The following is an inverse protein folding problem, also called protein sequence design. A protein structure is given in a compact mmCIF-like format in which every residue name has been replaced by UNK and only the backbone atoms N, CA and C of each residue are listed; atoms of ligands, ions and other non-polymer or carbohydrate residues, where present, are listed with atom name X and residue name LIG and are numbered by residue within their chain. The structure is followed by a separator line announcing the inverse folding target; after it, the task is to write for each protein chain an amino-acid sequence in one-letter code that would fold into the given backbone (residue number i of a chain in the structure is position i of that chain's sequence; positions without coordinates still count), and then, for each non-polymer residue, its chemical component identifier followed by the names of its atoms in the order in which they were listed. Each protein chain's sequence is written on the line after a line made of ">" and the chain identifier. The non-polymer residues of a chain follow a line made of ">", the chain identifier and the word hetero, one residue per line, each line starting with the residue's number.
data_IF_582984052230
#
_entry.id   IF_582984052230
#
_cell.length_a   1.000
_cell.length_b   1.000
_cell.length_c   1.000
_cell.angle_alpha   90.00
_cell.angle_beta   90.00
_cell.angle_gamma   90.00
#
_symmetry.space_group_name_H-M   'P 1'
#
loop_
_entity.id
_entity.type
_entity.pdbx_description
1 polymer ?
#
# COMPACT_ATOMS: atom_id res chain seq x y z
N UNK A 1 -4.76 -29.37 21.53
CA UNK A 1 -5.31 -30.26 19.98
C UNK A 1 -7.15 -30.10 20.32
N UNK A 2 -7.81 -29.12 19.25
CA UNK A 2 -9.17 -29.39 19.50
C UNK A 2 -9.82 -28.36 18.06
N UNK A 3 -9.94 -29.11 17.15
CA UNK A 3 -9.81 -28.77 15.63
C UNK A 3 -11.33 -28.52 15.68
N UNK A 4 -12.48 -27.22 16.22
CA UNK A 4 -13.70 -27.24 15.67
C UNK A 4 -13.82 -26.93 14.24
N UNK A 5 -13.93 -28.05 13.20
CA UNK A 5 -14.78 -28.23 12.30
C UNK A 5 -15.98 -27.60 12.15
N UNK A 6 -16.10 -26.43 11.69
CA UNK A 6 -17.41 -25.80 11.64
C UNK A 6 -17.82 -25.94 10.19
N UNK A 7 -18.72 -27.51 9.94
CA UNK A 7 -19.52 -27.95 8.99
C UNK A 7 -20.62 -26.50 8.59
N UNK A 8 -20.57 -25.41 7.82
CA UNK A 8 -21.23 -24.85 7.13
C UNK A 8 -22.16 -26.01 5.96
N UNK A 9 -23.28 -26.46 6.54
CA UNK A 9 -24.03 -26.86 5.45
C UNK A 9 -24.61 -25.45 4.63
N UNK A 10 -24.12 -25.47 3.08
CA UNK A 10 -24.60 -25.21 2.07
C UNK A 10 -26.35 -25.47 1.84
N UNK A 11 -27.45 -25.04 2.11
CA UNK A 11 -29.04 -25.27 1.62
C UNK A 11 -28.77 -25.71 -0.03
N UNK A 12 -29.16 -26.97 -0.02
CA UNK A 12 -29.46 -27.42 -1.38
C UNK A 12 -30.66 -27.28 -2.31
N UNK A 13 -30.05 -26.80 -3.03
CA UNK A 13 -30.96 -26.25 -4.69
C UNK A 13 -31.87 -27.10 -5.10
N UNK A 14 -33.08 -27.87 -4.69
CA UNK A 14 -33.64 -28.34 -5.24
C UNK A 14 -35.60 -28.43 -4.50
N UNK A 15 -36.61 -28.23 -5.83
CA UNK A 15 -37.71 -27.93 -4.82
C UNK A 15 -37.99 -26.77 -4.44
N UNK A 16 -38.41 -25.73 -5.33
CA UNK A 16 -39.53 -24.74 -5.46
C UNK A 16 -40.08 -24.22 -6.48
N UNK A 17 -40.89 -25.30 -6.80
CA UNK A 17 -41.88 -24.45 -8.17
C UNK A 17 -42.85 -24.45 -7.45
N UNK A 18 -43.31 -23.37 -7.55
CA UNK A 18 -44.75 -22.48 -6.26
C UNK A 18 -45.10 -21.35 -6.31
N UNK A 19 -45.93 -20.70 -7.34
CA UNK A 19 -46.40 -19.38 -7.64
C UNK A 19 -46.41 -18.60 -5.87
N UNK A 20 -46.48 -17.12 -5.69
CA UNK A 20 -46.95 -16.50 -4.57
C UNK A 20 -45.84 -15.58 -3.98
N UNK A 21 -45.51 -14.27 -4.43
CA UNK A 21 -45.51 -13.37 -3.57
C UNK A 21 -43.51 -13.13 -3.24
N UNK A 22 -43.40 -11.47 -3.24
CA UNK A 22 -41.95 -11.53 -2.91
C UNK A 22 -41.25 -11.74 -1.38
N UNK A 23 -41.24 -12.93 -1.41
CA UNK A 23 -41.00 -13.68 0.35
C UNK A 23 -39.23 -13.73 0.29
N UNK A 24 -39.49 -13.01 1.76
CA UNK A 24 -38.41 -12.79 2.75
C UNK A 24 -36.87 -13.04 2.66
N UNK A 25 -36.95 -14.33 1.94
CA UNK A 25 -35.49 -15.05 0.84
C UNK A 25 -34.78 -13.95 0.21
N UNK A 26 -35.62 -13.56 -0.35
CA UNK A 26 -34.82 -12.22 -1.74
C UNK A 26 -34.38 -11.23 -0.52
N UNK A 27 -34.94 -11.00 0.30
CA UNK A 27 -34.19 -9.37 1.68
C UNK A 27 -32.48 -10.22 1.66
N UNK A 28 -32.66 -11.59 2.40
CA UNK A 28 -31.65 -12.00 3.32
C UNK A 28 -30.46 -12.85 1.80
N UNK A 29 -30.53 -13.01 0.87
CA UNK A 29 -29.74 -13.31 -0.34
C UNK A 29 -29.15 -12.04 -0.38
N UNK A 30 -30.02 -10.80 -0.49
CA UNK A 30 -29.45 -9.51 -0.78
C UNK A 30 -28.72 -9.11 0.37
N UNK A 31 -28.82 -9.07 1.71
CA UNK A 31 -28.23 -8.96 3.02
C UNK A 31 -27.01 -9.93 3.16
N UNK A 32 -27.22 -10.95 2.70
CA UNK A 32 -25.54 -11.62 2.72
C UNK A 32 -25.05 -11.59 1.52
N UNK A 33 -25.22 -10.69 0.42
CA UNK A 33 -23.73 -10.69 -0.20
C UNK A 33 -23.31 -9.16 0.24
N UNK A 34 -24.03 -8.28 0.76
CA UNK A 34 -23.65 -7.03 1.49
C UNK A 34 -22.84 -7.50 2.36
N UNK A 35 -23.00 -8.61 3.87
CA UNK A 35 -22.39 -9.08 4.26
C UNK A 35 -20.72 -9.50 4.01
N UNK A 36 -20.85 -10.13 2.35
CA UNK A 36 -19.47 -10.56 2.44
C UNK A 36 -18.39 -9.42 1.75
N UNK A 37 -19.61 -8.11 1.51
CA UNK A 37 -18.60 -6.95 0.96
C UNK A 37 -18.22 -6.52 2.19
N UNK A 38 -19.07 -6.90 3.46
CA UNK A 38 -18.36 -5.77 4.78
C UNK A 38 -17.04 -7.05 4.92
N UNK A 39 -16.68 -7.90 4.51
CA UNK A 39 -15.23 -8.90 5.20
C UNK A 39 -14.38 -7.98 4.48
N UNK A 40 -14.61 -7.66 3.17
CA UNK A 40 -13.34 -6.28 2.37
C UNK A 40 -12.71 -5.57 3.75
N UNK A 41 -14.00 -4.68 4.35
CA UNK A 41 -13.68 -3.54 4.90
C UNK A 41 -12.49 -4.43 6.02
N UNK A 42 -13.10 -5.42 6.57
CA UNK A 42 -12.20 -5.77 7.20
C UNK A 42 -10.41 -6.07 7.01
N UNK A 43 -10.22 -6.49 5.77
CA UNK A 43 -9.11 -6.29 4.83
C UNK A 43 -8.73 -5.04 4.90
N UNK A 44 -9.31 -4.09 4.50
CA UNK A 44 -8.77 -2.81 4.60
C UNK A 44 -8.91 -1.94 6.13
N UNK A 45 -9.11 -2.56 6.90
CA UNK A 45 -9.01 -2.31 8.31
C UNK A 45 -7.67 -3.01 8.96
N UNK A 46 -7.50 -4.25 8.18
CA UNK A 46 -6.07 -4.93 8.82
C UNK A 46 -5.23 -4.21 7.79
N UNK A 47 -5.70 -3.73 6.90
CA UNK A 47 -4.47 -3.01 5.99
C UNK A 47 -4.19 -1.75 6.91
N UNK A 48 -4.87 -0.76 6.99
CA UNK A 48 -5.01 0.01 8.06
C UNK A 48 -4.03 -0.47 9.43
N UNK A 49 -4.15 -1.64 9.72
CA UNK A 49 -3.26 -1.89 11.31
C UNK A 49 -2.14 -1.96 10.68
N UNK A 50 -1.48 -2.77 10.01
CA UNK A 50 -0.53 -3.06 9.00
C UNK A 50 0.43 -1.69 8.86
N UNK A 51 -0.41 -0.71 8.18
CA UNK A 51 0.81 0.57 8.12
C UNK A 51 0.96 1.34 9.11
N UNK A 52 0.27 0.80 10.53
CA UNK A 52 0.64 1.77 11.60
C UNK A 52 1.54 1.22 12.68
N UNK A 53 1.92 0.05 12.29
CA UNK A 53 2.69 -0.96 12.66
C UNK A 53 4.19 -1.00 11.80
N UNK A 54 4.14 -0.60 10.48
CA UNK A 54 4.88 -1.01 9.78
C UNK A 54 6.39 -0.10 9.42
N UNK A 55 5.15 1.50 10.33
CA UNK A 55 6.10 2.51 10.24
C UNK A 55 7.44 2.87 11.04
N UNK A 56 7.53 1.84 11.90
CA UNK A 56 9.04 1.96 12.72
C UNK A 56 10.07 1.37 12.39
N UNK A 57 10.09 0.84 11.11
CA UNK A 57 11.89 0.03 11.17
C UNK A 57 11.59 -0.88 9.80
N UNK A 58 10.71 -0.69 8.89
CA UNK A 58 11.15 -1.42 7.91
C UNK A 58 11.40 -0.80 6.48
N UNK A 59 12.58 -1.50 5.83
CA UNK A 59 12.57 -0.66 4.42
C UNK A 59 11.72 -0.47 3.87
N UNK A 60 12.09 0.50 3.00
CA UNK A 60 11.11 1.11 2.20
C UNK A 60 10.52 0.39 0.82
N UNK A 61 11.21 -0.59 0.19
CA UNK A 61 11.12 -1.43 -0.94
C UNK A 61 9.87 -2.28 -0.26
N UNK A 62 9.68 -2.71 0.93
CA UNK A 62 8.78 -4.22 1.63
C UNK A 62 7.44 -3.17 1.83
N UNK A 63 7.25 -1.80 2.03
CA UNK A 63 5.92 -0.69 2.15
C UNK A 63 5.47 -0.67 0.50
N UNK A 64 6.37 -0.30 -0.24
CA UNK A 64 6.16 -0.47 -1.51
C UNK A 64 5.83 -2.16 -1.95
N UNK A 65 6.25 -2.86 -1.91
CA UNK A 65 5.41 -4.05 -2.06
C UNK A 65 3.88 -4.37 -1.54
N UNK A 66 4.11 -4.24 -0.25
CA UNK A 66 2.67 -4.55 0.37
C UNK A 66 1.26 -3.44 0.00
N UNK A 67 1.65 -2.38 -0.76
CA UNK A 67 1.39 -1.27 -1.25
C UNK A 67 0.81 -2.25 -2.73
N UNK A 68 1.34 -2.43 -3.13
CA UNK A 68 1.29 -3.04 -4.62
C UNK A 68 0.37 -3.91 -4.32
N UNK A 69 0.93 -5.21 -4.07
CA UNK A 69 -0.11 -6.18 -3.67
C UNK A 69 -1.66 -6.26 -3.01
N UNK A 70 -1.84 -4.55 -2.52
CA UNK A 70 -3.14 -4.44 -1.86
C UNK A 70 -3.98 -4.04 -2.89
N UNK A 71 -3.14 -3.49 -3.75
CA UNK A 71 -4.09 -2.79 -4.94
C UNK A 71 -4.29 -4.07 -5.40
N UNK A 72 -3.40 -4.96 -6.05
CA UNK A 72 -3.55 -6.37 -6.63
C UNK A 72 -4.68 -6.86 -6.34
N UNK A 73 -4.99 -7.06 -4.93
CA UNK A 73 -6.03 -7.51 -4.30
C UNK A 73 -7.15 -7.21 -4.66
N UNK A 74 -7.31 -5.62 -4.73
CA UNK A 74 -8.77 -4.90 -4.75
C UNK A 74 -8.66 -4.86 -6.46
N UNK A 75 -7.80 -4.91 -7.35
CA UNK A 75 -8.33 -5.19 -8.47
C UNK A 75 -8.74 -6.55 -8.83
N UNK A 76 -8.33 -7.60 -8.15
CA UNK A 76 -8.80 -9.00 -8.18
C UNK A 76 -10.61 -8.59 -8.48
N UNK A 77 -11.06 -8.60 -6.79
CA UNK A 77 -12.20 -8.84 -6.35
C UNK A 77 -13.00 -7.64 -6.83
N UNK A 78 -12.81 -6.32 -7.37
CA UNK A 78 -13.47 -6.09 -8.39
C UNK A 78 -13.77 -6.82 -9.89
N UNK A 79 -12.38 -7.37 -10.74
CA UNK A 79 -12.86 -8.59 -11.73
C UNK A 79 -13.56 -9.23 -10.93
N UNK A 80 -13.68 -10.16 -10.01
CA UNK A 80 -15.02 -10.75 -9.11
C UNK A 80 -16.02 -10.59 -9.08
N UNK A 81 -16.16 -9.47 -8.34
CA UNK A 81 -17.40 -9.10 -8.72
C UNK A 81 -18.81 -9.05 -9.98
N UNK A 82 -17.47 -8.15 -10.99
CA UNK A 82 -18.02 -8.02 -12.18
C UNK A 82 -18.52 -9.23 -13.04
N UNK A 83 -17.92 -10.23 -12.86
CA UNK A 83 -18.10 -11.46 -13.15
C UNK A 83 -19.07 -12.44 -12.59
N UNK A 84 -19.05 -12.10 -11.15
CA UNK A 84 -20.51 -12.58 -10.87
C UNK A 84 -21.53 -11.95 -10.66
N UNK A 85 -21.59 -10.63 -11.27
CA UNK A 85 -22.92 -9.85 -12.12
C UNK A 85 -23.35 -10.34 -13.22
N UNK A 86 -22.52 -10.34 -13.87
CA UNK A 86 -22.33 -10.78 -15.67
C UNK A 86 -23.14 -12.13 -15.61
N UNK A 87 -22.42 -12.82 -15.05
CA UNK A 87 -22.88 -14.52 -14.57
C UNK A 87 -24.58 -14.47 -13.64
N UNK A 88 -24.61 -13.69 -13.14
CA UNK A 88 -26.38 -13.24 -12.30
C UNK A 88 -27.46 -13.06 -13.76
N UNK A 89 -26.38 -11.54 -14.34
CA UNK A 89 -27.52 -11.32 -15.33
C UNK A 89 -27.66 -12.49 -16.42
N UNK A 90 -26.65 -12.83 -17.07
CA UNK A 90 -27.16 -14.22 -17.73
C UNK A 90 -28.02 -15.50 -17.36
N UNK A 91 -28.06 -15.45 -16.02
CA UNK A 91 -29.00 -16.49 -15.78
C UNK A 91 -30.60 -16.12 -15.04
N UNK A 92 -30.52 -14.96 -14.87
CA UNK A 92 -31.75 -14.19 -14.57
C UNK A 92 -32.80 -13.86 -15.61
N UNK A 93 -32.67 -14.07 -16.55
CA UNK A 93 -33.64 -14.52 -18.25
C UNK A 93 -33.54 -15.46 -18.40
N UNK A 94 -34.89 -16.17 -17.80
CA UNK A 94 -34.88 -17.38 -18.23
C UNK A 94 -35.83 -17.57 -19.93
N UNK A 95 -36.33 -16.35 -20.92
CA UNK A 95 -36.71 -16.39 -21.90
C UNK A 95 -36.15 -16.42 -23.08
N UNK A 96 -35.13 -15.19 -23.13
CA UNK A 96 -34.24 -14.27 -23.95
C UNK A 96 -32.76 -14.49 -24.25
N UNK A 97 -32.81 -14.37 -25.68
CA UNK A 97 -30.82 -15.20 -25.67
C UNK A 97 -30.42 -14.12 -24.69
N UNK A 98 -29.22 -14.57 -23.98
CA UNK A 98 -27.92 -14.42 -23.21
C UNK A 98 -26.88 -14.81 -23.78
N UNK A 99 -25.70 -13.97 -23.08
CA UNK A 99 -24.26 -14.40 -23.37
C UNK A 99 -24.61 -16.02 -23.05
N UNK A 100 -24.93 -16.13 -22.39
CA UNK A 100 -24.90 -18.16 -21.78
C UNK A 100 -25.60 -18.80 -22.98
N UNK A 101 -26.60 -18.21 -23.09
CA UNK A 101 -27.62 -18.91 -24.46
C UNK A 101 -26.58 -18.96 -25.84
N UNK A 102 -25.96 -17.87 -26.17
CA UNK A 102 -25.28 -17.65 -27.58
C UNK A 102 -24.11 -19.18 -27.29
N UNK A 103 -23.01 -19.10 -26.00
CA UNK A 103 -22.33 -19.85 -25.55
C UNK A 103 -22.61 -21.35 -25.87
N UNK A 104 -23.84 -21.83 -25.49
CA UNK A 104 -24.62 -22.46 -25.70
C UNK A 104 -24.12 -23.52 -23.74
N UNK A 105 -23.90 -22.57 -22.93
CA UNK A 105 -23.77 -22.85 -21.38
C UNK A 105 -24.52 -22.95 -20.66
N UNK A 106 -26.07 -23.18 -20.92
CA UNK A 106 -27.04 -23.37 -20.09
C UNK A 106 -27.21 -24.24 -19.26
N UNK A 107 -26.62 -26.00 -19.89
CA UNK A 107 -26.93 -26.73 -18.65
C UNK A 107 -25.56 -27.04 -18.17
N UNK A 108 -24.51 -25.98 -18.29
CA UNK A 108 -22.68 -25.98 -18.01
C UNK A 108 -23.03 -26.03 -16.23
N UNK A 109 -22.28 -26.60 -15.55
CA UNK A 109 -22.09 -26.41 -14.27
C UNK A 109 -21.17 -24.92 -13.95
N UNK A 110 -21.36 -24.42 -12.75
CA UNK A 110 -20.87 -23.00 -12.27
C UNK A 110 -19.37 -23.01 -12.50
N UNK A 111 -18.88 -23.98 -12.31
CA UNK A 111 -17.27 -24.39 -12.64
C UNK A 111 -16.54 -24.10 -13.90
N UNK A 112 -17.80 -24.33 -15.26
CA UNK A 112 -17.14 -24.16 -16.34
C UNK A 112 -17.21 -22.74 -17.03
N UNK A 113 -18.79 -22.45 -16.51
CA UNK A 113 -19.28 -21.06 -16.69
C UNK A 113 -18.51 -19.20 -16.16
N UNK A 114 -18.22 -19.59 -15.14
CA UNK A 114 -17.55 -18.64 -14.32
C UNK A 114 -16.18 -18.48 -14.22
N UNK A 115 -14.87 -19.15 -14.98
CA UNK A 115 -13.87 -18.61 -15.51
C UNK A 115 -14.23 -18.08 -16.75
N UNK A 116 -15.12 -18.35 -17.74
CA UNK A 116 -15.13 -17.53 -18.79
C UNK A 116 -15.79 -16.38 -18.55
N UNK A 117 -16.79 -16.07 -17.78
CA UNK A 117 -17.53 -14.33 -16.97
C UNK A 117 -16.18 -13.83 -16.54
N UNK A 118 -15.15 -14.49 -15.38
CA UNK A 118 -13.85 -14.36 -15.14
C UNK A 118 -13.06 -13.51 -16.41
N UNK A 119 -12.57 -13.98 -17.02
CA UNK A 119 -11.97 -13.95 -18.23
C UNK A 119 -12.31 -12.86 -18.94
N UNK A 120 -13.85 -12.63 -18.95
CA UNK A 120 -14.84 -11.65 -19.41
C UNK A 120 -14.84 -10.07 -19.12
N UNK A 121 -14.70 -10.07 -17.04
CA UNK A 121 -14.76 -9.26 -16.98
C UNK A 121 -13.20 -8.96 -16.57
N UNK A 122 -12.54 -9.28 -16.97
CA UNK A 122 -10.61 -9.19 -17.18
C UNK A 122 -10.63 -8.44 -18.31
N UNK A 123 -10.89 -9.04 -19.26
CA UNK A 123 -11.04 -8.34 -20.71
C UNK A 123 -11.66 -6.69 -20.49
N UNK A 124 -12.94 -6.99 -20.06
CA UNK A 124 -13.13 -5.44 -19.84
C UNK A 124 -12.41 -4.18 -19.77
N UNK A 125 -10.87 -4.29 -18.95
CA UNK A 125 -9.60 -3.88 -18.68
C UNK A 125 -8.87 -3.21 -19.22
N UNK A 126 -8.46 -4.27 -20.61
CA UNK A 126 -7.71 -4.48 -21.56
C UNK A 126 -6.74 -5.66 -21.13
N UNK A 127 -6.74 -5.89 -19.84
CA UNK A 127 -5.34 -7.27 -19.72
C UNK A 127 -6.07 -8.69 -20.37
N UNK A 128 -7.10 -8.70 -20.80
CA UNK A 128 -7.10 -9.94 -21.34
C UNK A 128 -7.85 -9.66 -22.75
N UNK A 129 -8.40 -10.92 -23.93
CA UNK A 129 -9.40 -10.46 -24.82
C UNK A 129 -10.36 -11.70 -23.97
N UNK A 130 -11.49 -11.73 -25.04
CA UNK A 130 -12.93 -12.15 -24.50
C UNK A 130 -13.60 -12.22 -26.15
N UNK A 131 -14.03 -13.66 -26.37
CA UNK A 131 -14.99 -13.50 -27.38
C UNK A 131 -16.39 -13.63 -27.43
N UNK A 132 -16.74 -12.82 -26.01
CA UNK A 132 -18.29 -13.07 -25.48
C UNK A 132 -18.62 -10.89 -25.65
N UNK A 133 -20.15 -11.38 -26.50
CA UNK A 133 -20.83 -10.20 -27.12
C UNK A 133 -21.88 -10.11 -25.90
N UNK A 134 -22.84 -9.05 -25.77
CA UNK A 134 -23.81 -9.14 -25.08
C UNK A 134 -24.09 -9.15 -26.14
N UNK A 135 -25.34 -9.97 -25.88
CA UNK A 135 -26.47 -10.41 -26.38
C UNK A 135 -28.19 -9.44 -26.20
N UNK A 136 -28.07 -8.81 -24.97
CA UNK A 136 -28.94 -8.30 -24.34
C UNK A 136 -28.75 -6.71 -24.55
N UNK A 137 -30.05 -5.51 -24.40
CA UNK A 137 -29.88 -4.33 -24.42
C UNK A 137 -29.07 -4.34 -22.63
N UNK A 138 -29.69 -5.21 -21.44
CA UNK A 138 -29.72 -5.30 -20.31
C UNK A 138 -28.21 -5.38 -20.09
N UNK A 139 -27.40 -6.59 -21.01
CA UNK A 139 -26.08 -6.61 -20.74
C UNK A 139 -24.98 -6.11 -21.67
N UNK A 140 -25.56 -5.17 -22.67
CA UNK A 140 -24.99 -3.95 -23.30
C UNK A 140 -24.81 -2.99 -22.42
N UNK A 141 -25.85 -2.41 -21.74
CA UNK A 141 -25.58 -1.10 -20.27
C UNK A 141 -25.00 -1.94 -19.67
N UNK A 142 -24.85 -3.06 -19.27
CA UNK A 142 -24.09 -3.74 -17.87
C UNK A 142 -22.45 -3.20 -18.34
N UNK A 143 -21.80 -4.01 -20.00
CA UNK A 143 -20.90 -4.03 -20.24
C UNK A 143 -20.37 -2.69 -20.30
N UNK A 144 -21.10 -1.20 -21.03
CA UNK A 144 -20.98 -0.50 -21.28
C UNK A 144 -20.30 0.31 -19.63
N UNK A 145 -21.09 0.28 -18.67
CA UNK A 145 -20.64 0.70 -17.26
C UNK A 145 -19.68 -0.25 -16.95
N UNK A 146 -19.22 -1.17 -17.12
CA UNK A 146 -18.36 -1.90 -16.21
C UNK A 146 -16.78 -1.49 -17.24
N UNK A 147 -16.90 -0.84 -18.42
CA UNK A 147 -15.75 -0.58 -19.36
C UNK A 147 -15.20 0.79 -18.45
N UNK A 148 -16.58 1.36 -18.60
CA UNK A 148 -16.16 2.83 -17.92
C UNK A 148 -15.75 2.84 -15.98
N UNK A 149 -16.33 1.95 -15.97
CA UNK A 149 -15.78 1.43 -14.24
C UNK A 149 -14.18 1.30 -14.45
N UNK A 150 -13.76 -0.01 -15.56
CA UNK A 150 -12.36 -0.20 -15.94
C UNK A 150 -11.64 0.89 -16.07
N UNK A 151 -11.59 2.05 -16.95
CA UNK A 151 -11.21 3.05 -17.81
C UNK A 151 -10.59 3.98 -16.38
N UNK A 152 -11.91 4.47 -15.23
CA UNK A 152 -11.53 4.82 -14.18
C UNK A 152 -10.26 4.05 -13.47
N UNK A 153 -10.72 2.61 -12.73
CA UNK A 153 -9.66 1.70 -12.21
C UNK A 153 -8.35 2.09 -12.33
N UNK A 154 -8.35 1.63 -13.74
CA UNK A 154 -6.59 1.49 -14.58
C UNK A 154 -6.21 2.67 -14.19
N UNK A 155 -6.97 3.78 -14.82
CA UNK A 155 -5.96 5.44 -14.29
C UNK A 155 -5.57 5.73 -12.72
N UNK A 156 -6.85 5.29 -11.78
CA UNK A 156 -6.11 5.32 -10.46
C UNK A 156 -5.23 4.21 -10.13
N UNK A 157 -5.13 3.14 -10.82
CA UNK A 157 -3.63 1.84 -10.53
C UNK A 157 -2.55 2.75 -11.01
N UNK A 158 -2.60 2.95 -12.05
CA UNK A 158 -1.65 3.66 -12.71
C UNK A 158 -0.92 5.19 -11.72
N UNK A 159 -2.04 5.72 -11.53
CA UNK A 159 -1.39 6.73 -10.85
C UNK A 159 -1.10 6.81 -9.79
N UNK A 160 -1.48 5.58 -8.63
CA UNK A 160 -0.79 4.77 -7.51
C UNK A 160 0.64 4.62 -7.55
N UNK A 161 1.16 3.57 -8.70
CA UNK A 161 1.93 3.09 -9.31
C UNK A 161 2.92 4.10 -9.80
N UNK A 162 2.83 5.10 -10.20
CA UNK A 162 3.51 6.50 -10.41
C UNK A 162 3.98 7.22 -9.27
N UNK A 163 3.12 7.09 -8.42
CA UNK A 163 3.59 7.98 -7.19
C UNK A 163 4.42 7.32 -6.82
N UNK A 164 4.05 5.89 -6.27
CA UNK A 164 5.13 5.10 -5.47
C UNK A 164 6.49 4.85 -5.93
N UNK A 165 6.23 4.91 -7.00
CA UNK A 165 7.84 4.71 -8.25
C UNK A 165 8.43 6.05 -7.49
N UNK A 166 8.15 7.53 -7.74
CA UNK A 166 8.54 8.28 -7.37
C UNK A 166 9.26 8.68 -6.03
N UNK A 167 8.04 8.02 -5.09
CA UNK A 167 8.43 7.83 -3.64
C UNK A 167 10.33 7.30 -3.72
N UNK A 168 10.10 6.38 -3.59
CA UNK A 168 11.57 5.26 -4.05
C UNK A 168 12.61 6.00 -4.71
N UNK A 169 12.13 6.79 -6.05
CA UNK A 169 13.43 7.35 -6.89
C UNK A 169 14.05 8.75 -6.10
N UNK A 170 13.11 9.26 -5.29
CA UNK A 170 14.09 10.30 -5.18
C UNK A 170 14.85 10.40 -3.84
N UNK A 171 15.03 9.74 -2.94
CA UNK A 171 16.20 8.86 -2.70
C UNK A 171 17.24 8.66 -3.54
N UNK A 172 17.23 7.81 -4.75
CA UNK A 172 18.15 7.53 -5.93
C UNK A 172 18.50 8.91 -6.63
N UNK A 173 17.36 10.05 -6.66
CA UNK A 173 17.62 11.01 -7.15
C UNK A 173 18.95 12.12 -6.86
N UNK A 174 18.89 12.51 -5.68
CA UNK A 174 19.74 12.97 -5.08
C UNK A 174 21.46 12.46 -5.01
N UNK A 175 21.44 11.04 -5.02
CA UNK A 175 22.67 10.32 -5.51
C UNK A 175 23.12 10.42 -7.04
N UNK A 176 22.13 10.51 -7.72
CA UNK A 176 22.25 10.34 -9.00
C UNK A 176 22.73 11.72 -9.89
N UNK A 177 21.98 13.09 -9.11
CA UNK A 177 22.74 14.09 -9.47
C UNK A 177 23.99 14.93 -8.76
N UNK A 178 24.77 13.98 -7.51
CA UNK A 178 26.03 14.26 -6.76
C UNK A 178 26.74 13.62 -7.47
N UNK A 179 26.60 12.44 -8.01
CA UNK A 179 27.51 11.70 -8.75
C UNK A 179 27.76 12.44 -10.57
N UNK A 180 26.50 12.85 -10.74
CA UNK A 180 26.85 13.67 -12.29
C UNK A 180 27.37 14.93 -12.06
N UNK A 181 27.45 15.71 -10.93
CA UNK A 181 28.20 16.41 -10.50
C UNK A 181 29.33 16.76 -10.03
N UNK A 182 29.69 15.45 -9.70
CA UNK A 182 31.01 15.18 -8.96
C UNK A 182 32.26 14.85 -10.58
N UNK A 183 31.61 13.79 -11.42
CA UNK A 183 31.75 13.75 -13.23
C UNK A 183 32.26 14.68 -13.73
N UNK A 184 31.12 15.65 -13.89
CA UNK A 184 31.14 16.98 -14.21
C UNK A 184 32.49 18.24 -13.50
N UNK A 185 33.03 18.07 -12.36
CA UNK A 185 33.69 18.36 -11.58
C UNK A 185 35.49 17.85 -12.01
N UNK A 186 34.85 16.57 -12.31
CA UNK A 186 36.39 15.81 -12.40
C UNK A 186 36.88 16.14 -13.94
N UNK A 187 35.80 16.18 -14.67
CA UNK A 187 35.84 16.51 -16.35
C UNK A 187 36.61 17.64 -16.88
N UNK A 188 35.66 19.07 -15.75
CA UNK A 188 36.67 20.52 -15.75
C UNK A 188 37.90 20.30 -15.29
N UNK A 189 37.81 19.68 -14.25
CA UNK A 189 39.52 19.86 -13.75
C UNK A 189 40.62 19.13 -14.47
N UNK A 190 40.76 18.35 -15.46
CA UNK A 190 41.54 17.53 -16.40
C UNK A 190 41.68 16.74 -15.35
N UNK A 191 41.55 15.66 -14.44
CA UNK A 191 41.12 14.94 -13.40
C UNK A 191 42.19 13.54 -14.46
N UNK A 192 43.02 12.96 -14.27
CA UNK A 192 43.65 11.61 -14.84
C UNK A 192 42.54 10.51 -14.35
N UNK A 193 41.98 10.36 -15.62
CA UNK A 193 40.74 9.17 -15.84
C UNK A 193 41.40 7.94 -14.43
N UNK A 194 42.42 7.88 -14.32
CA UNK A 194 42.93 6.61 -12.95
C UNK A 194 42.18 7.16 -11.81
N UNK A 195 42.43 8.27 -11.19
CA UNK A 195 42.11 9.03 -10.41
C UNK A 195 40.80 9.58 -9.69
N UNK A 196 39.84 9.80 -11.22
CA UNK A 196 38.81 9.93 -11.75
C UNK A 196 37.84 8.43 -11.13
N UNK A 197 38.19 7.07 -11.97
CA UNK A 197 37.72 6.11 -12.02
C UNK A 197 37.84 5.54 -10.33
N UNK A 198 38.54 5.71 -9.53
CA UNK A 198 39.14 5.65 -7.77
C UNK A 198 38.23 6.44 -7.00
N UNK A 199 37.85 7.66 -7.44
CA UNK A 199 36.90 8.67 -6.63
C UNK A 199 35.38 8.17 -7.08
N UNK A 200 34.94 8.04 -8.28
CA UNK A 200 33.81 7.42 -8.63
C UNK A 200 33.48 6.11 -8.29
N UNK A 201 34.62 5.60 -8.23
CA UNK A 201 33.79 3.73 -7.22
C UNK A 201 34.06 4.19 -5.85
N UNK A 202 35.20 5.05 -5.07
CA UNK A 202 34.34 5.36 -3.66
C UNK A 202 32.98 5.81 -3.80
N UNK A 203 32.56 6.94 -4.32
CA UNK A 203 31.28 7.84 -4.46
C UNK A 203 30.12 6.82 -4.37
N UNK A 204 30.15 5.76 -5.64
CA UNK A 204 29.30 4.45 -5.52
C UNK A 204 28.95 3.63 -4.49
N UNK A 205 30.28 3.44 -3.72
CA UNK A 205 29.97 2.23 -2.32
C UNK A 205 29.65 3.21 -0.84
N UNK A 206 30.55 4.73 -0.94
CA UNK A 206 30.40 5.24 0.27
C UNK A 206 29.81 6.20 0.34
N UNK A 207 28.84 6.91 -0.63
CA UNK A 207 28.14 7.93 -0.86
C UNK A 207 26.75 7.68 -0.09
N UNK A 208 26.69 7.78 1.05
CA UNK A 208 25.28 8.04 2.01
C UNK A 208 25.23 9.60 1.41
N UNK A 209 23.72 10.18 1.55
CA UNK A 209 23.36 11.70 1.33
C UNK A 209 24.18 12.37 2.84
N UNK A 210 24.36 13.38 2.81
CA UNK A 210 24.43 14.21 3.78
C UNK A 210 23.21 14.41 4.76
N UNK A 211 22.52 13.89 5.46
CA UNK A 211 20.98 14.07 5.80
C UNK A 211 21.82 14.80 7.04
N UNK A 212 21.91 16.13 7.25
CA UNK A 212 22.08 17.37 8.26
C UNK A 212 21.14 16.91 9.54
N UNK A 213 21.60 16.52 10.45
CA UNK A 213 20.99 16.20 11.92
C UNK A 213 19.97 17.30 12.09
N UNK A 214 18.63 17.22 12.46
CA UNK A 214 17.68 17.75 12.47
C UNK A 214 17.81 18.44 13.99
N UNK A 215 18.28 20.00 13.84
CA UNK A 215 18.27 20.58 15.17
C UNK A 215 17.03 20.77 15.89
N UNK A 216 17.10 20.37 17.26
CA UNK A 216 15.78 20.45 18.28
C UNK A 216 15.50 21.62 17.96
N UNK A 217 16.20 22.92 17.64
CA UNK A 217 15.26 23.84 17.69
C UNK A 217 14.82 24.33 16.17
N UNK A 218 14.79 23.38 15.15
CA UNK A 218 14.20 23.43 14.22
C UNK A 218 12.42 22.84 14.28
N UNK A 219 12.26 22.02 15.37
CA UNK A 219 11.09 20.51 15.98
C UNK A 219 10.67 21.27 16.50
N UNK A 220 9.22 22.60 15.75
CA UNK A 220 7.98 23.38 16.59
C UNK A 220 7.44 22.60 17.73
N UNK A 221 7.37 20.95 17.65
CA UNK A 221 6.45 19.95 18.07
C UNK A 221 6.88 19.70 19.64
N UNK A 222 8.31 19.91 19.60
CA UNK A 222 9.39 19.61 20.74
C UNK A 222 8.75 21.16 21.98
N UNK A 223 8.64 22.12 21.57
CA UNK A 223 8.63 23.05 22.37
C UNK A 223 6.93 23.11 22.75
N UNK A 224 6.11 22.51 22.42
CA UNK A 224 4.46 21.72 22.87
C UNK A 224 4.38 20.75 23.42
N UNK A 225 5.17 20.24 23.19
CA UNK A 225 5.57 18.72 24.31
C UNK A 225 5.25 19.09 25.82
N UNK A 226 4.65 18.29 26.96
CA UNK A 226 5.33 18.78 28.41
C UNK A 226 6.65 18.47 28.61
N UNK A 227 6.72 19.18 30.28
CA UNK A 227 8.25 19.64 30.42
C UNK A 227 8.57 18.30 30.76
N UNK A 228 8.01 17.29 31.15
CA UNK A 228 8.30 16.25 32.14
C UNK A 228 9.40 15.71 30.64
N UNK A 229 8.56 15.44 29.45
CA UNK A 229 9.15 14.41 28.49
C UNK A 229 9.97 15.48 28.11
N UNK A 230 10.31 16.54 27.59
CA UNK A 230 11.28 17.02 27.70
C UNK A 230 12.75 17.26 27.68
N UNK A 231 12.86 16.93 29.60
CA UNK A 231 13.29 17.13 30.64
C UNK A 231 14.09 15.45 29.90
N UNK A 232 13.24 14.50 30.12
CA UNK A 232 13.76 13.26 29.80
C UNK A 232 14.66 12.94 28.24
N UNK A 233 13.88 13.45 26.98
CA UNK A 233 14.68 13.69 26.02
C UNK A 233 15.50 13.92 26.04
N UNK A 234 15.85 15.34 26.94
CA UNK A 234 17.27 15.76 26.71
C UNK A 234 18.37 15.03 27.83
N UNK A 235 17.63 14.42 28.32
CA UNK A 235 18.53 14.16 29.18
C UNK A 235 19.43 12.91 28.42
N UNK A 236 18.47 11.89 27.75
CA UNK A 236 18.97 10.67 27.28
C UNK A 236 19.83 10.94 25.85
N UNK A 237 19.81 12.50 25.05
CA UNK A 237 20.40 12.45 24.13
C UNK A 237 21.58 13.14 24.91
N UNK A 238 22.01 13.95 25.63
CA UNK A 238 23.18 14.91 25.71
C UNK A 238 24.22 13.90 27.32
N UNK A 239 23.07 13.47 27.74
CA UNK A 239 23.90 12.35 29.19
C UNK A 239 25.33 11.48 28.90
N UNK A 240 24.40 11.10 27.61
CA UNK A 240 26.00 10.23 27.01
C UNK A 240 27.03 10.81 26.84
N UNK A 241 27.22 11.88 25.93
CA UNK A 241 28.25 12.71 25.61
C UNK A 241 29.09 13.38 26.90
N UNK A 242 27.92 13.90 27.51
CA UNK A 242 28.61 14.52 28.64
C UNK A 242 29.37 13.54 29.53
N UNK A 243 28.73 12.25 30.11
CA UNK A 243 29.66 11.53 30.90
C UNK A 243 30.99 11.01 30.11
N UNK A 244 31.17 11.10 29.37
CA UNK A 244 32.20 11.07 28.37
C UNK A 244 33.65 12.20 29.00
N UNK A 245 33.53 12.59 29.47
CA UNK A 245 34.18 13.84 29.96
C UNK A 245 34.30 13.54 31.98
N UNK A 246 35.07 13.48 32.04
CA UNK A 246 35.62 13.26 33.47
C UNK A 246 34.96 14.07 34.47
N UNK A 247 34.80 14.98 34.51
CA UNK A 247 34.51 16.24 35.31
C UNK A 247 32.70 15.88 35.67
N UNK A 248 31.96 16.01 34.39
CA UNK A 248 30.62 15.36 34.20
C UNK A 248 30.13 14.01 34.59
N UNK A 249 31.23 13.00 34.76
CA UNK A 249 30.89 11.42 35.19
C UNK A 249 31.32 11.67 36.25
N UNK A 250 32.01 12.45 37.03
CA UNK A 250 32.04 12.88 38.51
C UNK A 250 30.74 13.02 39.55
N UNK A 251 30.12 14.53 38.43
CA UNK A 251 29.09 14.88 39.20
C UNK A 251 27.96 14.28 38.72
N UNK A 252 27.98 13.79 37.50
CA UNK A 252 26.64 12.85 37.87
C UNK A 252 26.80 11.64 38.73
N UNK A 253 27.56 11.02 39.25
CA UNK A 253 27.47 10.17 40.37
C UNK A 253 27.26 10.69 41.59
N UNK A 254 27.38 12.36 41.95
CA UNK A 254 27.61 12.75 43.15
C UNK A 254 26.35 13.80 43.27
N UNK A 255 25.78 14.47 42.48
CA UNK A 255 24.74 15.23 42.01
C UNK A 255 23.96 14.96 40.72
N UNK A 256 23.35 14.01 39.92
CA UNK A 256 22.30 14.02 39.13
C UNK A 256 21.41 14.76 38.79
N UNK A 257 20.32 15.43 39.84
CA UNK A 257 20.06 16.75 39.53
C UNK A 257 20.42 17.59 39.17
N UNK A 258 21.59 17.88 39.38
CA UNK A 258 22.61 19.04 38.60
C UNK A 258 23.04 18.59 37.10
N UNK A 259 23.39 17.29 37.10
CA UNK A 259 23.50 17.15 35.43
C UNK A 259 22.87 17.67 34.72
N UNK A 260 21.13 16.89 34.95
CA UNK A 260 20.24 16.99 34.58
C UNK A 260 20.05 18.56 34.13
N UNK A 261 19.73 19.15 35.06
CA UNK A 261 20.16 21.08 34.94
C UNK A 261 20.75 21.52 33.81
N UNK A 262 21.93 21.09 33.85
CA UNK A 262 23.07 21.27 32.56
C UNK A 262 22.72 20.90 31.44
N UNK A 263 22.15 19.73 31.38
CA UNK A 263 21.15 18.78 29.77
C UNK A 263 19.63 19.81 29.41
N UNK A 264 19.49 20.51 30.59
CA UNK A 264 17.94 21.50 29.92
C UNK A 264 18.57 22.42 30.02
N UNK A 265 19.31 23.38 30.69
CA UNK A 265 19.65 24.78 30.42
C UNK A 265 20.76 25.07 29.92
N UNK A 266 21.97 24.30 29.69
CA UNK A 266 23.43 25.04 29.47
C UNK A 266 23.88 24.13 27.74
N UNK A 267 22.83 23.42 27.61
CA UNK A 267 23.40 22.61 26.03
C UNK A 267 22.91 23.23 24.76
N UNK A 268 23.37 23.57 23.79
CA UNK A 268 22.57 24.47 22.44
C UNK A 268 23.69 23.35 21.17
N UNK A 269 22.37 23.15 20.55
CA UNK A 269 22.88 22.75 19.51
C UNK A 269 23.78 23.76 18.47
N UNK A 270 24.57 23.15 17.58
CA UNK A 270 25.67 24.35 16.62
C UNK A 270 25.56 23.77 15.66
N UNK A 271 25.17 24.09 14.33
CA UNK A 271 25.43 23.20 13.32
C UNK A 271 26.78 24.10 12.79
N UNK A 272 27.84 22.99 12.60
CA UNK A 272 29.27 23.39 12.00
C UNK A 272 29.29 23.04 10.56
N UNK A 273 28.98 24.06 9.94
CA UNK A 273 30.03 24.09 8.58
C UNK A 273 30.92 23.83 8.49
N UNK A 274 31.25 22.59 7.91
CA UNK A 274 32.67 22.18 7.35
C UNK A 274 32.48 23.30 5.89
N UNK A 275 33.71 24.15 5.75
CA UNK A 275 33.96 24.98 4.77
C UNK A 275 35.17 23.75 3.72
#
# INVERSE_FOLDING_TARGET
>A
VGSDVVLTFAPDESTVVGDGGPTRAGKVVRAWRIIRVLRLVRIIKMARRLWKNTERTVSIHYILAVKAIYVFVADLLVCHYMACYFCAIGRLRGDGESWITVKRLENAHIHEVYPVALNWALAQSGFSTSDIQAASALENLYTSLCGFLWMVVVCVTIGLFYTWMREGADESKCRVQEGNNLRKYLEQREVSRKLASQILRYFRFNYQPYEPKVMEAEINFLRQMPSSFQIELRKEVYMTSLRQHPFFSTLGTENEPALVAICQLAITEYRFRMG
#
